data_IF_571791073553
#
_entry.id   IF_571791073553
#
_cell.length_a   1.000
_cell.length_b   1.000
_cell.length_c   1.000
_cell.angle_alpha   90.00
_cell.angle_beta   90.00
_cell.angle_gamma   90.00
#
_symmetry.space_group_name_H-M   'P 1'
#
loop_
_entity.id
_entity.type
_entity.pdbx_description
1 polymer ?
#
# COMPACT_ATOMS: atom_id res chain seq x y z
N UNK A 1 -37.97 -2.05 4.95
CA UNK A 1 -37.00 -1.74 4.01
C UNK A 1 -37.24 -0.40 3.93
N UNK A 2 -36.50 0.32 3.83
CA UNK A 2 -36.23 2.34 3.53
C UNK A 2 -35.94 3.05 4.67
N UNK A 3 -34.67 2.85 5.47
CA UNK A 3 -33.63 3.30 5.79
C UNK A 3 -32.43 4.05 6.19
N UNK A 4 -31.74 3.37 5.07
CA UNK A 4 -30.54 3.90 4.81
C UNK A 4 -30.41 4.69 3.39
N UNK A 5 -30.87 5.82 3.17
CA UNK A 5 -30.36 6.69 2.38
C UNK A 5 -30.29 7.65 3.18
N UNK A 6 -28.84 8.06 2.78
CA UNK A 6 -28.42 9.37 4.00
C UNK A 6 -28.01 10.48 2.51
N UNK A 7 -28.81 11.77 2.56
CA UNK A 7 -28.66 12.39 1.49
C UNK A 7 -27.12 13.40 1.61
N UNK A 8 -26.80 12.89 0.08
CA UNK A 8 -25.79 13.34 -0.99
C UNK A 8 -25.30 15.35 0.25
N UNK A 9 -26.00 16.08 0.53
CA UNK A 9 -25.77 17.35 1.23
C UNK A 9 -25.26 17.09 2.66
N UNK A 10 -25.22 16.19 3.02
CA UNK A 10 -24.56 16.16 4.72
C UNK A 10 -23.17 15.68 4.61
N UNK A 11 -22.66 15.26 3.59
CA UNK A 11 -21.20 14.75 3.21
C UNK A 11 -20.03 15.68 3.65
N UNK A 12 -19.19 16.06 4.56
CA UNK A 12 -18.05 16.76 4.93
C UNK A 12 -16.77 15.93 4.74
N UNK A 13 -16.04 16.47 3.44
CA UNK A 13 -14.69 16.18 3.53
C UNK A 13 -13.89 16.36 4.78
N UNK A 14 -13.36 15.13 5.89
CA UNK A 14 -12.58 15.34 6.72
C UNK A 14 -11.49 15.61 6.47
N UNK A 15 -11.00 17.22 6.93
CA UNK A 15 -9.90 17.74 6.49
C UNK A 15 -8.95 17.15 7.97
N UNK A 16 -7.47 17.16 7.22
CA UNK A 16 -6.71 17.06 7.99
C UNK A 16 -5.98 17.57 9.04
N UNK A 17 -6.22 18.41 9.79
CA UNK A 17 -6.81 19.27 11.44
C UNK A 17 -7.41 18.53 11.36
N UNK A 18 -8.68 18.01 10.93
CA UNK A 18 -10.12 17.70 11.82
C UNK A 18 -9.16 16.18 12.46
N UNK A 19 -8.81 15.40 11.39
CA UNK A 19 -8.11 14.24 11.80
C UNK A 19 -7.27 14.55 12.96
N UNK A 20 -6.78 15.20 12.61
CA UNK A 20 -5.64 15.57 13.67
C UNK A 20 -5.61 15.92 15.26
N UNK A 21 -7.01 16.23 14.85
CA UNK A 21 -7.81 16.68 16.47
C UNK A 21 -8.08 15.46 17.02
N UNK A 22 -8.92 14.71 15.74
CA UNK A 22 -9.66 13.73 17.10
C UNK A 22 -8.19 12.47 17.23
N UNK A 23 -7.30 12.34 16.59
CA UNK A 23 -5.40 11.91 17.34
C UNK A 23 -5.62 12.41 19.02
N UNK A 24 -5.38 13.84 19.73
CA UNK A 24 -5.71 14.00 20.56
C UNK A 24 -6.46 13.20 21.85
N UNK A 25 -7.75 12.66 21.26
CA UNK A 25 -8.83 11.97 22.56
C UNK A 25 -9.34 11.17 22.48
N UNK A 26 -7.99 10.49 22.38
CA UNK A 26 -8.03 8.81 23.12
C UNK A 26 -7.53 7.61 21.97
N UNK A 27 -6.95 6.91 22.08
CA UNK A 27 -6.30 5.98 21.87
C UNK A 27 -6.50 4.53 22.46
N UNK A 28 -7.57 3.54 21.59
CA UNK A 28 -7.45 2.34 22.82
C UNK A 28 -6.29 1.68 23.51
N UNK A 29 -6.22 1.38 24.83
CA UNK A 29 -6.31 0.87 25.86
C UNK A 29 -5.72 -0.74 25.67
N UNK A 30 -5.14 -1.02 25.10
CA UNK A 30 -4.32 -3.06 25.49
C UNK A 30 -3.46 -2.88 25.78
N UNK A 31 -2.89 -2.56 26.86
CA UNK A 31 -2.18 -3.64 27.64
C UNK A 31 -1.72 -4.61 27.54
N UNK A 32 -0.92 -5.77 26.23
CA UNK A 32 0.43 -6.69 27.08
C UNK A 32 0.77 -7.88 26.44
N UNK A 33 1.69 -7.26 26.21
CA UNK A 33 2.90 -8.24 25.73
C UNK A 33 4.26 -7.68 25.16
N UNK A 34 5.28 -7.62 26.16
CA UNK A 34 6.39 -6.27 25.51
C UNK A 34 6.94 -7.34 24.78
N UNK A 35 6.78 -7.00 23.58
CA UNK A 35 7.46 -7.75 22.03
C UNK A 35 7.44 -6.49 20.94
N UNK A 36 7.18 -5.24 20.91
CA UNK A 36 6.90 -4.01 20.55
C UNK A 36 7.85 -3.92 19.06
N UNK A 37 7.58 -4.42 17.73
CA UNK A 37 8.47 -4.30 17.34
C UNK A 37 8.53 -3.59 16.17
N UNK A 38 9.58 -2.07 16.46
CA UNK A 38 8.95 -0.64 16.01
C UNK A 38 9.66 0.62 16.47
N UNK A 39 10.31 1.36 16.30
CA UNK A 39 11.13 2.10 16.65
C UNK A 39 10.59 3.68 16.52
N UNK A 40 10.12 4.32 17.45
CA UNK A 40 9.07 5.67 17.96
C UNK A 40 9.89 6.96 17.33
N UNK A 41 11.59 6.97 17.06
CA UNK A 41 12.14 7.83 16.96
C UNK A 41 12.75 7.57 15.27
N UNK A 42 12.78 9.22 15.05
CA UNK A 42 13.70 9.35 13.34
C UNK A 42 15.14 8.75 13.41
N UNK A 43 15.14 7.99 12.79
CA UNK A 43 16.67 7.88 12.49
C UNK A 43 17.60 8.76 12.51
N UNK A 44 18.95 8.80 13.46
CA UNK A 44 19.44 9.96 13.19
C UNK A 44 20.31 10.52 12.02
N UNK A 45 20.33 9.77 11.19
CA UNK A 45 20.77 9.99 9.51
C UNK A 45 19.95 10.33 8.64
N UNK A 46 18.55 9.99 8.92
CA UNK A 46 17.50 10.41 7.98
C UNK A 46 17.18 11.77 7.54
N UNK A 47 17.29 12.26 6.28
CA UNK A 47 16.83 13.81 6.10
C UNK A 47 14.94 13.82 6.90
N UNK A 48 14.87 14.93 7.14
CA UNK A 48 13.35 15.62 7.23
C UNK A 48 12.44 15.10 6.53
N UNK A 49 12.76 15.46 4.64
CA UNK A 49 11.63 15.43 4.01
C UNK A 49 11.29 13.70 3.85
N UNK A 50 12.10 13.15 3.68
CA UNK A 50 12.30 11.47 3.66
C UNK A 50 11.49 10.85 4.98
N UNK A 51 11.74 11.18 6.43
CA UNK A 51 11.32 10.81 7.20
C UNK A 51 9.84 11.10 7.26
N UNK A 52 9.04 12.64 6.79
CA UNK A 52 7.92 12.80 6.60
C UNK A 52 7.11 12.11 5.62
N UNK A 53 7.77 11.50 5.12
CA UNK A 53 7.12 10.47 3.84
C UNK A 53 6.24 9.18 4.87
N UNK A 54 7.74 8.14 5.50
CA UNK A 54 8.07 7.22 6.44
C UNK A 54 7.29 7.64 7.94
N UNK A 55 6.95 8.12 8.41
CA UNK A 55 6.88 8.70 9.67
C UNK A 55 4.94 8.06 9.81
N UNK A 56 4.05 8.26 8.60
CA UNK A 56 2.67 8.23 8.53
C UNK A 56 2.64 6.74 7.93
N UNK A 57 3.43 5.79 7.08
CA UNK A 57 3.13 4.69 6.61
C UNK A 57 3.31 3.51 7.39
N UNK A 58 2.25 3.00 7.74
CA UNK A 58 1.58 1.66 8.35
C UNK A 58 2.40 0.64 7.89
N UNK A 59 3.56 0.24 7.04
CA UNK A 59 4.64 -0.46 7.35
C UNK A 59 5.62 -0.47 8.07
N UNK A 60 6.41 1.10 8.27
CA UNK A 60 7.60 1.37 8.47
C UNK A 60 7.24 1.87 9.57
N UNK A 61 6.17 2.62 10.50
CA UNK A 61 5.56 3.34 11.73
C UNK A 61 5.29 2.34 12.75
N UNK A 62 5.50 2.34 13.52
CA UNK A 62 4.92 1.26 14.58
C UNK A 62 3.06 2.46 15.17
N UNK A 63 3.41 3.58 15.29
CA UNK A 63 2.03 4.34 15.47
C UNK A 63 1.09 4.60 14.17
N UNK A 64 2.02 4.40 13.35
CA UNK A 64 1.50 4.55 11.92
C UNK A 64 0.55 3.40 11.89
N UNK A 65 1.12 2.33 11.90
CA UNK A 65 0.29 1.14 11.80
C UNK A 65 -1.18 1.10 12.67
N UNK A 66 -1.33 1.40 13.92
CA UNK A 66 -2.63 1.84 14.84
C UNK A 66 -3.71 2.65 14.41
N UNK A 67 -3.35 3.54 13.11
CA UNK A 67 -3.75 4.67 12.92
C UNK A 67 -4.80 4.67 11.46
N UNK A 68 -3.50 4.57 10.48
CA UNK A 68 -3.35 4.20 9.29
C UNK A 68 -3.21 3.34 8.77
N UNK A 69 -4.69 2.93 7.70
CA UNK A 69 -5.15 1.83 6.85
C UNK A 69 -4.32 1.77 5.46
N UNK A 70 -3.75 0.63 4.66
CA UNK A 70 -3.43 0.09 3.41
C UNK A 70 -4.21 -0.84 2.86
N UNK A 71 -4.23 -0.84 1.85
CA UNK A 71 -5.45 -1.18 0.77
C UNK A 71 -4.20 -2.07 -0.39
N UNK A 72 -4.09 -3.04 -0.67
CA UNK A 72 -3.52 -3.84 -1.98
C UNK A 72 -4.65 -4.30 -2.58
N UNK A 73 -4.51 -4.09 -3.77
CA UNK A 73 -5.14 -4.33 -5.12
C UNK A 73 -4.46 -5.18 -5.87
N UNK A 74 -5.42 -6.07 -6.92
CA UNK A 74 -4.57 -6.90 -7.43
C UNK A 74 -4.81 -7.37 -8.70
N UNK A 75 -4.16 -6.41 -8.93
CA UNK A 75 -4.23 -6.34 -10.60
C UNK A 75 -3.09 -6.83 -11.19
N UNK A 76 -2.20 -7.15 -10.72
CA UNK A 76 -0.71 -7.83 -10.78
C UNK A 76 -0.73 -8.90 -11.28
N UNK A 77 -1.19 -10.24 -12.14
CA UNK A 77 -1.24 -11.17 -11.84
C UNK A 77 -0.01 -12.14 -12.82
N UNK A 78 0.64 -11.83 -13.97
CA UNK A 78 1.74 -11.46 -14.28
C UNK A 78 3.06 -11.86 -13.47
N UNK A 79 3.88 -12.86 -13.73
CA UNK A 79 5.48 -12.42 -13.11
C UNK A 79 6.59 -12.72 -14.01
N UNK A 80 7.25 -12.25 -14.16
CA UNK A 80 8.74 -12.71 -15.01
C UNK A 80 9.86 -13.83 -14.27
N UNK A 81 9.41 -14.09 -13.25
CA UNK A 81 10.58 -15.08 -12.55
C UNK A 81 9.95 -16.11 -11.77
N UNK A 82 10.32 -17.06 -11.41
CA UNK A 82 9.88 -18.50 -10.32
C UNK A 82 10.41 -18.43 -9.07
N UNK A 83 10.08 -18.11 -8.11
CA UNK A 83 10.66 -18.27 -6.95
C UNK A 83 10.83 -19.76 -6.71
N UNK A 84 11.68 -20.20 -5.87
CA UNK A 84 10.86 -21.84 -5.63
C UNK A 84 10.29 -22.04 -4.38
N UNK A 85 10.16 -20.93 -3.51
CA UNK A 85 8.67 -21.25 -2.73
C UNK A 85 7.71 -20.78 -3.04
N UNK A 86 7.60 -20.25 -4.89
CA UNK A 86 5.79 -19.12 -4.96
C UNK A 86 5.62 -20.49 -5.77
N UNK A 87 4.12 -20.29 -5.19
CA UNK A 87 3.05 -21.58 -5.94
C UNK A 87 1.89 -20.35 -6.89
N UNK A 88 2.13 -20.35 -8.19
CA UNK A 88 1.52 -19.29 -9.04
C UNK A 88 -0.12 -19.69 -8.95
N UNK A 89 -0.85 -20.43 -8.38
CA UNK A 89 -2.13 -20.80 -7.56
C UNK A 89 -2.76 -19.67 -6.49
N UNK A 90 -1.53 -18.88 -5.75
CA UNK A 90 -1.89 -17.89 -4.74
C UNK A 90 -1.22 -17.03 -5.36
N UNK A 91 -1.78 -15.55 -4.72
CA UNK A 91 -0.91 -14.64 -4.55
C UNK A 91 0.52 -14.28 -3.87
N UNK A 92 1.51 -13.67 -4.79
CA UNK A 92 2.79 -13.48 -4.48
C UNK A 92 3.26 -13.06 -3.22
N UNK A 93 4.23 -14.50 -2.69
CA UNK A 93 4.39 -14.34 -1.30
C UNK A 93 5.37 -13.47 -0.79
N UNK A 94 5.76 -12.82 -1.35
CA UNK A 94 6.83 -11.98 -0.71
C UNK A 94 5.91 -10.98 -0.23
N UNK A 95 4.76 -10.54 -0.20
CA UNK A 95 4.25 -9.60 0.22
C UNK A 95 2.42 -9.64 0.35
N UNK A 96 2.29 -10.65 0.58
CA UNK A 96 0.76 -11.58 0.73
C UNK A 96 1.44 -12.63 2.13
N UNK A 97 0.22 -13.06 3.21
CA UNK A 97 0.59 -14.42 3.43
C UNK A 97 0.55 -15.61 2.89
N UNK A 98 1.46 -16.43 2.61
CA UNK A 98 1.00 -17.67 1.99
C UNK A 98 -0.55 -18.54 1.97
N UNK A 99 -0.89 -18.37 0.91
CA UNK A 99 -2.18 -19.66 0.28
C UNK A 99 -3.11 -18.40 0.18
N UNK A 100 -2.78 -17.04 -0.17
CA UNK A 100 -3.70 -16.43 -0.16
C UNK A 100 -4.35 -16.01 -1.64
N UNK A 101 -5.91 -16.31 -2.28
CA UNK A 101 -5.81 -16.18 -3.82
C UNK A 101 -6.81 -14.79 -3.56
N UNK A 102 -6.30 -13.46 -4.44
CA UNK A 102 -7.01 -12.62 -4.53
C UNK A 102 -8.35 -12.69 -6.10
N UNK A 103 -9.06 -12.10 -5.96
CA UNK A 103 -9.92 -12.21 -7.28
C UNK A 103 -8.96 -10.93 -7.94
N UNK A 104 -8.92 -11.51 -9.28
CA UNK A 104 -8.23 -10.20 -10.61
C UNK A 104 -9.33 -9.16 -10.88
N UNK A 105 -8.48 -8.42 -10.56
CA UNK A 105 -9.23 -6.74 -10.93
C UNK A 105 -8.42 -6.26 -12.03
N UNK A 106 -9.15 -5.48 -12.91
CA UNK A 106 -9.39 -4.78 -14.03
C UNK A 106 -8.75 -3.42 -13.24
N UNK A 107 -8.07 -2.57 -13.90
CA UNK A 107 -7.82 -1.14 -13.35
C UNK A 107 -9.19 -0.22 -12.93
N UNK A 108 -10.00 -0.31 -13.89
CA UNK A 108 -11.00 0.10 -13.80
C UNK A 108 -11.96 -0.15 -12.30
N UNK A 109 -11.87 -1.55 -11.90
CA UNK A 109 -12.40 -2.22 -10.97
C UNK A 109 -11.84 -1.66 -9.69
N UNK A 110 -10.51 -2.24 -9.88
CA UNK A 110 -9.36 -1.97 -8.45
C UNK A 110 -9.95 -0.46 -8.32
N UNK A 111 -9.86 0.62 -8.80
CA UNK A 111 -9.85 2.20 -8.89
C UNK A 111 -11.43 1.92 -8.57
N UNK A 112 -12.60 1.92 -8.46
CA UNK A 112 -13.88 1.68 -7.97
C UNK A 112 -13.96 1.09 -6.76
N UNK A 113 -13.09 0.16 -6.36
CA UNK A 113 -13.19 -0.83 -4.83
C UNK A 113 -12.30 -0.05 -4.04
N UNK A 114 -11.31 0.61 -4.24
CA UNK A 114 -10.54 1.56 -3.42
C UNK A 114 -11.48 2.89 -3.04
N UNK A 115 -11.58 3.39 -4.06
CA UNK A 115 -12.42 4.66 -4.11
C UNK A 115 -13.92 4.81 -2.44
N UNK A 116 -15.00 3.24 -3.61
CA UNK A 116 -15.90 2.33 -2.02
C UNK A 116 -15.12 2.60 -0.94
N UNK A 117 -13.95 1.67 -0.69
CA UNK A 117 -13.55 1.71 0.87
C UNK A 117 -12.76 2.63 0.99
N UNK A 118 -12.07 3.99 0.63
CA UNK A 118 -11.55 5.38 1.24
C UNK A 118 -12.75 5.94 1.77
N UNK A 119 -14.21 5.94 0.83
CA UNK A 119 -15.52 6.28 1.47
C UNK A 119 -15.76 5.86 2.76
N UNK A 120 -15.54 4.74 3.14
CA UNK A 120 -16.03 3.90 4.51
C UNK A 120 -15.06 4.13 5.54
N UNK A 121 -13.91 4.10 4.87
CA UNK A 121 -12.52 3.99 5.76
C UNK A 121 -11.53 4.90 5.75
N UNK A 122 -11.84 6.24 6.93
CA UNK A 122 -11.55 7.34 6.52
C UNK A 122 -9.44 7.60 6.72
N UNK A 123 -9.56 6.09 7.42
CA UNK A 123 -7.91 5.79 8.18
C UNK A 123 -7.29 5.26 6.86
N UNK A 124 -7.90 4.83 5.64
CA UNK A 124 -7.03 4.81 4.23
C UNK A 124 -6.27 5.58 3.93
N UNK A 125 -4.49 5.48 3.65
CA UNK A 125 -3.90 6.80 3.37
C UNK A 125 -3.16 5.93 2.57
N UNK A 126 -2.63 4.82 2.31
CA UNK A 126 -1.79 3.84 1.64
C UNK A 126 -2.88 3.05 0.37
N UNK A 127 -2.35 3.13 -0.83
CA UNK A 127 -2.44 2.34 -1.89
C UNK A 127 -1.38 1.58 -2.33
N UNK A 128 -1.16 0.25 -2.29
CA UNK A 128 -0.36 -0.74 -2.51
C UNK A 128 -0.68 -1.55 -4.04
N UNK A 129 0.14 -2.00 -4.79
CA UNK A 129 -0.04 -2.91 -5.52
C UNK A 129 1.40 -3.95 -5.27
N UNK A 130 0.72 -5.01 -5.03
CA UNK A 130 1.76 -6.40 -4.65
C UNK A 130 1.31 -7.31 -5.10
N UNK A 131 1.06 -7.72 -6.38
CA UNK A 131 0.34 -9.14 -6.90
C UNK A 131 -0.77 -8.95 -7.26
N UNK A 132 -1.46 -10.23 -7.72
CA UNK A 132 -0.76 -11.52 -7.30
C UNK A 132 0.37 -11.94 -8.05
N UNK A 133 1.07 -11.67 -9.08
CA UNK A 133 2.38 -11.65 -9.71
C UNK A 133 3.51 -10.31 -9.51
N UNK A 134 4.05 -10.41 -10.56
CA UNK A 134 4.99 -8.52 -10.11
C UNK A 134 4.60 -7.35 -10.21
N UNK A 135 4.27 -6.55 -9.77
CA UNK A 135 3.66 -5.19 -10.05
C UNK A 135 4.57 -4.23 -11.15
N UNK A 136 6.05 -4.69 -10.74
CA UNK A 136 6.67 -3.95 -12.14
C UNK A 136 6.74 -4.78 -13.46
N UNK A 137 6.21 -5.73 -13.34
CA UNK A 137 6.26 -6.58 -14.80
C UNK A 137 5.18 -6.46 -15.62
N UNK A 138 4.36 -6.46 -14.55
CA UNK A 138 2.40 -5.81 -15.07
C UNK A 138 1.93 -4.93 -15.50
N UNK A 139 3.11 -3.58 -15.53
CA UNK A 139 3.26 -2.43 -15.66
C UNK A 139 2.25 -1.68 -16.05
N UNK A 140 1.52 -2.18 -17.63
CA UNK A 140 0.42 -1.22 -17.74
C UNK A 140 -0.60 -1.27 -17.08
N UNK A 141 -0.80 -2.46 -16.12
CA UNK A 141 -2.27 -2.43 -15.33
C UNK A 141 -1.77 -1.39 -14.02
N UNK A 142 -0.89 -1.67 -13.60
CA UNK A 142 -0.05 -1.19 -12.30
C UNK A 142 -0.35 0.55 -12.35
N UNK A 143 0.58 0.85 -13.57
CA UNK A 143 0.35 2.55 -14.03
C UNK A 143 -0.84 2.97 -14.15
N UNK A 144 -1.68 2.15 -15.06
CA UNK A 144 -3.17 2.42 -14.82
C UNK A 144 -4.15 2.76 -14.04
N UNK A 145 -3.89 1.56 -12.91
CA UNK A 145 -4.87 1.65 -11.42
C UNK A 145 -4.05 2.76 -10.66
N UNK A 146 -3.07 3.22 -10.88
CA UNK A 146 -2.56 4.31 -10.06
C UNK A 146 -3.29 5.40 -10.50
N UNK A 147 -3.10 5.85 -11.57
CA UNK A 147 -3.84 6.92 -12.51
C UNK A 147 -4.65 7.09 -12.16
N UNK A 148 -6.11 5.91 -12.44
CA UNK A 148 -7.06 6.20 -11.67
C UNK A 148 -7.28 6.49 -10.59
N UNK A 149 -6.80 5.56 -9.71
CA UNK A 149 -7.08 6.27 -8.48
C UNK A 149 -6.44 7.34 -8.04
N UNK A 150 -5.06 7.85 -7.94
CA UNK A 150 -4.91 9.58 -8.20
C UNK A 150 -5.60 10.72 -8.77
N UNK A 151 -6.07 10.60 -9.50
CA UNK A 151 -7.44 11.39 -9.93
C UNK A 151 -8.59 11.60 -9.76
N UNK A 152 -8.81 10.69 -8.18
CA UNK A 152 -10.13 10.69 -7.52
C UNK A 152 -9.63 10.91 -5.96
N UNK A 153 -8.04 10.77 -5.90
CA UNK A 153 -7.95 10.73 -4.43
C UNK A 153 -6.68 11.44 -4.53
N UNK A 154 -6.63 12.33 -4.65
CA UNK A 154 -4.77 12.76 -5.50
C UNK A 154 -3.77 12.50 -3.86
N UNK A 155 -4.73 12.66 -2.51
CA UNK A 155 -3.95 12.81 -1.51
C UNK A 155 -3.12 11.50 -1.13
N UNK A 156 -3.62 10.06 -1.77
CA UNK A 156 -3.35 8.74 -1.25
C UNK A 156 -2.21 8.31 -1.61
N UNK A 157 -0.95 8.42 -0.72
CA UNK A 157 0.04 7.33 -0.68
C UNK A 157 0.06 6.47 -1.94
N UNK A 158 1.25 6.14 -2.69
CA UNK A 158 1.44 5.07 -3.56
C UNK A 158 2.20 4.35 -3.23
N UNK A 159 2.00 2.88 -2.86
CA UNK A 159 3.15 1.83 -2.51
C UNK A 159 3.17 0.63 -3.65
N UNK A 160 4.37 0.70 -3.90
CA UNK A 160 4.53 -0.64 -5.04
C UNK A 160 5.84 -1.85 -4.39
N UNK A 161 5.14 -3.00 -4.78
CA UNK A 161 5.80 -4.24 -4.60
C UNK A 161 6.32 -5.15 -5.32
N UNK A 162 8.23 -5.49 -5.84
CA UNK A 162 8.27 -5.68 -6.77
C UNK A 162 9.24 -6.50 -6.19
N UNK A 163 9.91 -7.69 -7.59
CA UNK A 163 11.18 -8.27 -7.84
C UNK A 163 11.80 -7.81 -8.12
N UNK A 164 11.98 -6.74 -8.54
CA UNK A 164 13.24 -5.63 -8.82
C UNK A 164 13.47 -5.92 -10.76
N UNK A 165 13.41 -6.93 -11.01
CA UNK A 165 13.87 -7.30 -12.34
C UNK A 165 13.52 -6.69 -13.58
N UNK A 166 12.08 -6.29 -13.54
CA UNK A 166 11.56 -5.05 -14.32
C UNK A 166 11.44 -3.38 -13.86
N UNK A 167 12.07 -3.49 -12.57
CA UNK A 167 11.51 -2.23 -12.23
C UNK A 167 12.51 -0.79 -12.75
N UNK A 168 14.03 -1.45 -13.37
CA UNK A 168 14.32 -0.15 -14.04
C UNK A 168 14.31 0.55 -14.76
N UNK A 169 13.01 -0.28 -16.31
CA UNK A 169 12.30 0.07 -16.99
C UNK A 169 11.61 1.08 -16.77
N UNK A 170 11.04 1.40 -15.47
CA UNK A 170 9.74 2.22 -15.26
C UNK A 170 9.61 3.22 -14.11
N UNK A 171 11.46 3.30 -13.84
CA UNK A 171 11.61 4.58 -12.87
C UNK A 171 11.00 5.90 -13.08
N UNK A 172 11.30 6.10 -14.37
CA UNK A 172 10.99 8.10 -14.10
C UNK A 172 9.51 8.00 -14.13
N UNK A 173 8.90 7.09 -14.81
CA UNK A 173 7.12 6.35 -14.85
C UNK A 173 6.72 6.78 -12.98
N UNK A 174 7.95 6.18 -12.40
CA UNK A 174 7.06 5.74 -10.86
C UNK A 174 7.69 7.11 -9.96
N UNK A 175 8.91 7.83 -10.24
CA UNK A 175 8.94 9.57 -9.96
C UNK A 175 7.53 9.91 -10.40
N UNK A 176 7.74 10.32 -11.28
CA UNK A 176 6.09 11.03 -12.41
C UNK A 176 4.96 10.68 -11.58
N UNK A 177 4.54 9.46 -11.19
CA UNK A 177 3.45 9.21 -10.24
C UNK A 177 3.36 9.88 -8.96
N UNK A 178 4.58 10.21 -8.53
CA UNK A 178 4.87 10.70 -7.04
C UNK A 178 4.62 8.99 -6.14
N UNK A 179 4.95 7.99 -6.56
CA UNK A 179 5.53 6.81 -5.87
C UNK A 179 6.22 7.08 -4.72
N UNK A 180 5.58 6.69 -3.54
CA UNK A 180 6.70 7.07 -2.07
C UNK A 180 7.40 6.00 -1.63
N UNK A 181 6.94 4.89 -1.72
CA UNK A 181 7.17 3.78 -1.53
C UNK A 181 7.52 2.63 -2.33
N UNK A 182 9.21 1.80 -2.81
CA UNK A 182 8.85 0.72 -3.13
C UNK A 182 9.16 -0.61 -2.60
N UNK A 183 9.17 -1.36 -2.26
CA UNK A 183 9.53 -2.87 -2.01
C UNK A 183 10.26 -3.20 -2.89
N UNK A 184 11.49 -4.08 -2.77
CA UNK A 184 12.41 -4.73 -3.36
C UNK A 184 12.76 -5.94 -2.87
N UNK A 185 11.95 -7.31 -3.47
CA UNK A 185 12.42 -8.53 -2.67
C UNK A 185 14.12 -8.76 -3.19
N UNK A 186 14.64 -8.85 -2.06
CA UNK A 186 15.99 -9.59 -2.30
C UNK A 186 16.19 -10.44 -1.80
N UNK A 187 16.50 -11.94 -2.12
CA UNK A 187 16.79 -12.66 -1.61
C UNK A 187 18.03 -13.10 -1.15
N UNK A 188 18.50 -12.83 -1.83
CA UNK A 188 20.48 -13.24 -2.05
C UNK A 188 21.13 -12.15 -2.76
N UNK A 189 22.30 -11.80 -2.73
CA UNK A 189 23.57 -11.19 -2.97
C UNK A 189 24.53 -12.33 -3.70
N UNK A 190 24.96 -12.95 -3.41
CA UNK A 190 25.52 -14.29 -3.59
C UNK A 190 24.87 -15.20 -4.78
N UNK A 191 25.15 -15.17 -6.15
CA UNK A 191 24.99 -15.74 -7.38
C UNK A 191 25.01 -17.18 -7.23
N UNK A 192 25.75 -17.78 -6.56
CA UNK A 192 25.88 -19.71 -6.26
C UNK A 192 24.42 -19.97 -4.99
N UNK A 193 24.28 -19.13 -4.33
CA UNK A 193 22.77 -19.23 -3.36
C UNK A 193 22.02 -19.56 -3.83
N UNK A 194 21.81 -18.44 -4.70
CA UNK A 194 20.71 -18.17 -5.76
C UNK A 194 20.01 -18.91 -7.27
N UNK A 195 21.18 -19.90 -7.17
CA UNK A 195 21.64 -20.63 -8.33
C UNK A 195 20.26 -22.12 -8.49
#
# INVERSE_FOLDING_TARGET
MSDNVVALGTLSIGSKESLSAALASGGCSSSTSATGCGSKEKPEDMDPATWAKVKDHPCYSEEAHHYFARMHVSVAPACNIQCNYCNRKYDCSNESRPGVVSERLTPVEAARKVIAVANEVPQLSVLGIAGPGDSAYDWLKTKETFRLVTEQIPDIKLCLSSNGLALPDHLDELVEMNVDHVTITINMIDPEVGA
#
